data_IF_274370269170
#
_entry.id   IF_274370269170
#
_cell.length_a   1.000
_cell.length_b   1.000
_cell.length_c   1.000
_cell.angle_alpha   90.00
_cell.angle_beta   90.00
_cell.angle_gamma   90.00
#
_symmetry.space_group_name_H-M   'P 1'
#
loop_
_entity.id
_entity.type
_entity.pdbx_description
1 polymer ?
#
# COMPACT_ATOMS: atom_id res chain seq x y z
N UNK A 1 14.30 3.94 8.39
CA UNK A 1 14.82 5.64 8.29
C UNK A 1 13.87 6.29 9.57
N UNK A 2 14.64 6.90 10.35
CA UNK A 2 14.13 7.64 11.64
C UNK A 2 14.55 9.12 11.18
N UNK A 3 13.38 9.68 11.65
CA UNK A 3 13.36 11.74 11.44
C UNK A 3 12.83 12.33 12.36
N UNK A 4 13.14 12.88 13.15
CA UNK A 4 12.58 14.02 14.36
C UNK A 4 12.66 15.48 13.85
N UNK A 5 11.62 16.48 14.16
CA UNK A 5 11.75 17.59 14.22
C UNK A 5 13.26 18.50 14.53
N UNK A 6 13.35 19.37 13.83
CA UNK A 6 14.55 19.57 14.29
C UNK A 6 14.76 20.91 15.76
N UNK A 7 13.66 21.72 15.66
CA UNK A 7 12.77 22.33 16.38
C UNK A 7 11.66 21.93 17.65
N UNK A 8 11.28 22.33 18.37
CA UNK A 8 10.29 22.15 18.98
C UNK A 8 9.00 22.95 18.63
N UNK A 9 8.26 22.45 17.88
CA UNK A 9 7.48 22.98 17.03
C UNK A 9 5.92 24.02 18.46
N UNK A 10 6.26 25.28 18.48
CA UNK A 10 5.35 25.96 19.49
C UNK A 10 4.31 25.89 18.97
N UNK A 11 2.98 26.32 20.01
CA UNK A 11 2.10 26.70 19.03
C UNK A 11 1.09 25.74 18.59
N UNK A 12 0.92 24.33 18.45
CA UNK A 12 0.47 23.33 17.64
C UNK A 12 -1.27 23.30 18.17
N UNK A 13 -2.22 24.22 17.18
CA UNK A 13 -3.52 23.90 17.14
C UNK A 13 -4.21 22.63 16.98
N UNK A 14 -5.32 21.94 17.31
CA UNK A 14 -6.33 21.35 17.28
C UNK A 14 -5.31 19.86 16.18
N UNK A 15 -5.07 18.77 17.11
CA UNK A 15 -4.73 17.88 16.64
C UNK A 15 -5.74 16.38 16.94
N UNK A 16 -6.58 17.08 16.96
CA UNK A 16 -8.05 16.14 17.57
C UNK A 16 -8.16 14.39 16.14
N UNK A 17 -7.98 14.53 14.75
CA UNK A 17 -8.08 13.95 13.66
C UNK A 17 -6.72 12.73 13.89
N UNK A 18 -5.82 13.56 13.69
CA UNK A 18 -4.55 12.98 14.13
C UNK A 18 -5.00 11.76 15.12
N UNK A 19 -5.23 12.44 16.16
CA UNK A 19 -4.93 11.11 17.05
C UNK A 19 -5.99 10.52 17.40
N UNK A 20 -7.01 10.73 16.67
CA UNK A 20 -8.05 9.79 16.54
C UNK A 20 -7.60 8.61 15.65
N UNK A 21 -7.41 8.93 14.51
CA UNK A 21 -6.87 7.77 13.57
C UNK A 21 -5.91 7.38 14.00
N UNK A 22 -4.51 8.05 14.69
CA UNK A 22 -3.47 6.99 15.62
C UNK A 22 -4.15 6.09 16.93
N UNK A 23 -5.15 6.59 18.15
CA UNK A 23 -5.83 5.47 18.69
C UNK A 23 -6.49 4.71 18.23
N UNK A 24 -7.10 4.76 16.93
CA UNK A 24 -7.89 3.88 16.33
C UNK A 24 -7.02 2.74 15.52
N UNK A 25 -6.18 2.93 14.78
CA UNK A 25 -5.05 2.48 14.76
C UNK A 25 -4.51 1.43 15.64
N UNK A 26 -4.21 2.05 16.99
CA UNK A 26 -3.40 0.85 17.77
C UNK A 26 -4.56 0.73 18.49
N UNK A 27 -5.42 0.65 18.32
CA UNK A 27 -6.43 -0.38 18.97
C UNK A 27 -6.78 -1.70 18.44
N UNK A 28 -7.41 -1.39 16.81
CA UNK A 28 -7.31 -2.42 16.01
C UNK A 28 -5.73 -3.44 15.76
N UNK A 29 -4.43 -2.52 16.05
CA UNK A 29 -3.80 -3.62 16.10
C UNK A 29 -3.48 -4.78 17.53
N UNK A 30 -3.87 -4.14 18.57
CA UNK A 30 -4.15 -4.43 19.63
C UNK A 30 -5.01 -5.66 19.53
N UNK A 31 -6.16 -5.85 19.12
CA UNK A 31 -7.06 -6.74 18.86
C UNK A 31 -6.78 -7.57 17.58
N UNK A 32 -6.01 -7.28 16.88
CA UNK A 32 -5.43 -8.54 15.72
C UNK A 32 -4.19 -9.11 15.99
N UNK A 33 -3.53 -8.86 17.12
CA UNK A 33 -1.98 -9.32 17.70
C UNK A 33 -1.63 -9.96 18.64
N UNK A 34 -3.17 -9.35 19.31
CA UNK A 34 -2.72 -10.45 21.13
C UNK A 34 -2.65 -11.43 21.37
N UNK A 35 -3.24 -12.38 20.15
CA UNK A 35 -2.67 -13.87 20.27
C UNK A 35 -1.63 -14.06 20.02
N UNK A 36 -0.70 -13.37 19.50
CA UNK A 36 0.80 -13.30 19.14
C UNK A 36 1.47 -12.16 20.29
N UNK A 37 1.19 -11.80 21.02
CA UNK A 37 2.02 -10.91 22.14
C UNK A 37 2.26 -9.85 22.12
N UNK A 38 1.27 -9.27 20.65
CA UNK A 38 1.69 -7.72 20.44
C UNK A 38 2.62 -7.68 19.38
N UNK A 39 3.73 -8.50 18.69
CA UNK A 39 4.28 -8.87 18.05
C UNK A 39 4.30 -8.43 16.76
N UNK A 40 3.36 -9.11 16.05
CA UNK A 40 2.71 -9.67 14.99
C UNK A 40 1.28 -9.54 15.10
N UNK A 41 0.40 -9.50 13.83
CA UNK A 41 -1.41 -9.79 13.67
C UNK A 41 -1.60 -11.04 12.69
N UNK A 42 -2.28 -11.47 13.54
CA UNK A 42 -2.31 -13.29 13.00
C UNK A 42 -2.93 -13.24 11.31
N UNK A 43 -2.39 -14.07 10.75
CA UNK A 43 -2.93 -14.05 9.68
C UNK A 43 -4.11 -14.51 9.58
N UNK A 44 -5.15 -15.04 9.77
CA UNK A 44 -6.66 -14.79 9.99
C UNK A 44 -6.90 -13.34 9.86
N UNK A 45 -6.28 -12.57 10.80
CA UNK A 45 -6.88 -10.75 10.60
C UNK A 45 -6.44 -10.12 9.46
N UNK A 46 -5.42 -10.44 8.82
CA UNK A 46 -4.58 -9.82 7.96
C UNK A 46 -5.42 -10.18 6.64
N UNK A 47 -5.73 -11.70 6.49
CA UNK A 47 -6.67 -12.07 5.14
C UNK A 47 -8.21 -11.43 5.40
N UNK A 48 -8.67 -11.45 6.89
CA UNK A 48 -9.99 -10.68 6.97
C UNK A 48 -10.13 -9.05 6.53
N UNK A 49 -9.29 -8.30 7.06
CA UNK A 49 -9.06 -6.96 6.97
C UNK A 49 -8.58 -6.41 6.09
N UNK A 50 -7.50 -7.47 5.37
CA UNK A 50 -6.45 -6.88 4.53
C UNK A 50 -7.56 -6.75 3.31
N UNK A 51 -6.81 -5.03 2.06
CA UNK A 51 -7.31 -5.00 1.31
C UNK A 51 -6.59 -6.44 -0.09
N UNK A 52 -7.53 -7.33 -0.34
CA UNK A 52 -7.30 -8.23 -1.67
C UNK A 52 -7.76 -7.61 -2.73
N UNK A 53 -7.26 -7.20 -4.04
CA UNK A 53 -7.79 -6.43 -5.17
C UNK A 53 -8.60 -7.02 -5.80
N UNK A 54 -8.45 -8.88 -5.70
CA UNK A 54 -9.34 -9.48 -6.53
C UNK A 54 -10.99 -9.74 -5.61
N UNK A 55 -10.89 -9.39 -4.70
CA UNK A 55 -12.21 -9.11 -3.64
C UNK A 55 -12.83 -8.21 -4.59
N UNK A 56 -12.26 -7.05 -5.51
CA UNK A 56 -13.07 -6.19 -6.48
C UNK A 56 -13.79 -6.76 -7.36
N UNK A 57 -13.42 -7.99 -7.84
CA UNK A 57 -14.33 -8.71 -9.13
C UNK A 57 -14.64 -9.30 -8.60
N UNK A 58 -14.31 -10.58 -7.16
CA UNK A 58 -15.15 -11.88 -6.74
C UNK A 58 -16.14 -11.58 -5.54
N UNK A 59 -15.69 -10.14 -4.63
CA UNK A 59 -17.13 -9.73 -3.81
C UNK A 59 -16.98 -8.09 -3.75
N UNK A 60 -17.57 -7.80 -4.51
CA UNK A 60 -17.00 -6.24 -4.88
C UNK A 60 -17.44 -5.82 -3.00
N UNK A 61 -18.31 -6.04 -2.80
CA UNK A 61 -18.90 -5.39 -0.83
C UNK A 61 -17.65 -5.82 0.22
N UNK A 62 -17.03 -6.66 -0.17
CA UNK A 62 -16.08 -7.23 0.55
C UNK A 62 -14.77 -6.31 0.39
N UNK A 63 -14.36 -6.41 -0.80
CA UNK A 63 -13.64 -5.37 -2.16
C UNK A 63 -13.56 -4.35 -1.48
N UNK A 64 -14.40 -3.28 -0.97
CA UNK A 64 -14.89 -2.25 -1.18
C UNK A 64 -14.49 -1.68 0.62
N UNK A 65 -15.38 -2.77 1.69
CA UNK A 65 -14.84 -2.84 2.95
C UNK A 65 -13.74 -2.44 3.23
N UNK A 66 -12.52 -3.54 2.53
CA UNK A 66 -11.47 -3.75 2.90
C UNK A 66 -10.17 -2.98 2.66
N UNK A 67 -10.61 -1.93 1.79
CA UNK A 67 -10.75 -0.48 1.54
C UNK A 67 -9.84 0.34 2.42
N UNK A 68 -10.50 0.22 3.34
CA UNK A 68 -10.92 0.69 4.43
C UNK A 68 -9.89 0.31 5.97
N UNK A 69 -10.55 -0.70 6.08
CA UNK A 69 -9.98 -1.68 6.69
C UNK A 69 -8.73 -1.86 6.77
N UNK A 70 -8.39 -1.93 6.05
CA UNK A 70 -6.89 -2.29 5.47
C UNK A 70 -6.10 -0.82 6.05
N UNK A 71 -6.34 0.04 5.87
CA UNK A 71 -5.92 1.32 6.27
C UNK A 71 -5.71 1.24 7.80
N UNK A 72 -6.39 0.40 8.44
CA UNK A 72 -6.43 0.48 9.91
C UNK A 72 -5.98 -1.00 10.62
N UNK A 73 -5.56 -2.20 9.70
CA UNK A 73 -5.12 -3.21 9.76
C UNK A 73 -2.93 -3.07 9.79
N UNK A 74 -2.34 -3.64 10.96
CA UNK A 74 -0.53 -3.72 10.29
C UNK A 74 -0.19 -5.25 10.75
N UNK A 75 0.62 -5.32 10.28
CA UNK A 75 1.04 -6.94 9.78
C UNK A 75 1.93 -6.98 11.37
N UNK A 76 2.89 -5.94 11.68
CA UNK A 76 3.64 -6.44 12.95
C UNK A 76 4.16 -4.95 13.51
N UNK A 77 4.59 -5.08 14.40
CA UNK A 77 4.97 -4.07 15.54
C UNK A 77 5.64 -2.82 14.98
N UNK A 78 6.82 -3.05 14.19
CA UNK A 78 8.06 -2.29 13.53
C UNK A 78 6.93 -1.35 12.68
N UNK A 79 5.64 -2.35 11.77
CA UNK A 79 4.83 -1.52 11.14
C UNK A 79 3.97 -0.40 11.52
N UNK A 80 3.58 -0.71 12.50
CA UNK A 80 2.54 -0.02 13.36
C UNK A 80 3.71 1.49 14.33
N UNK A 81 4.00 1.26 14.95
CA UNK A 81 5.15 1.96 15.14
C UNK A 81 5.82 3.04 14.27
N UNK A 82 6.24 2.33 13.33
CA UNK A 82 6.61 3.77 12.01
C UNK A 82 5.52 4.47 11.38
N UNK A 83 4.34 3.38 11.18
CA UNK A 83 2.85 4.07 11.00
C UNK A 83 2.52 5.39 11.64
N UNK A 84 2.72 4.76 12.71
CA UNK A 84 1.83 6.07 13.94
C UNK A 84 3.23 6.88 13.62
N UNK A 85 4.10 6.66 14.08
CA UNK A 85 5.40 7.45 14.53
C UNK A 85 5.78 8.85 13.15
N UNK A 86 5.28 8.44 12.24
CA UNK A 86 5.07 9.62 10.84
C UNK A 86 4.09 10.12 11.14
N UNK A 87 2.93 9.35 10.86
CA UNK A 87 1.53 9.91 11.30
C UNK A 87 1.39 11.49 12.09
N UNK A 88 1.98 10.81 13.19
CA UNK A 88 2.33 11.93 14.68
C UNK A 88 2.82 12.95 14.15
N UNK A 89 4.35 12.56 13.47
CA UNK A 89 5.04 13.74 13.26
C UNK A 89 4.47 15.15 12.25
N UNK A 90 4.23 14.14 10.92
CA UNK A 90 3.67 15.26 10.00
C UNK A 90 2.63 15.41 9.74
N UNK A 91 1.16 14.41 9.82
CA UNK A 91 -0.09 15.12 10.11
C UNK A 91 -0.63 15.71 11.32
N UNK A 92 0.05 16.05 12.31
CA UNK A 92 -0.65 17.03 13.36
C UNK A 92 -0.74 18.77 12.90
N UNK A 93 0.87 18.27 12.08
CA UNK A 93 1.36 20.33 11.26
C UNK A 93 0.69 20.70 10.24
N UNK A 94 0.10 19.15 9.96
CA UNK A 94 -1.20 19.49 8.20
C UNK A 94 -2.24 20.03 8.80
N UNK A 95 -2.78 19.18 9.84
CA UNK A 95 -3.88 19.40 10.34
C UNK A 95 -4.32 20.80 11.17
N UNK A 96 -3.03 21.21 11.55
CA UNK A 96 -3.30 22.55 12.28
C UNK A 96 -3.54 23.72 11.42
N UNK A 97 -3.17 23.30 10.04
CA UNK A 97 -3.20 24.23 9.00
C UNK A 97 -4.52 24.28 8.00
N UNK A 98 -5.02 23.25 7.64
CA UNK A 98 -6.29 22.96 6.83
C UNK A 98 -6.95 22.79 7.76
N UNK A 99 -7.47 22.57 9.37
CA UNK A 99 -8.18 22.20 10.08
C UNK A 99 -8.80 20.70 9.63
N UNK A 100 -9.09 20.07 11.23
CA UNK A 100 -9.09 18.21 11.27
C UNK A 100 -10.00 17.76 9.64
N UNK A 101 -11.23 18.81 9.50
CA UNK A 101 -12.20 18.50 8.80
C UNK A 101 -11.34 18.40 7.00
N UNK A 102 -10.39 19.19 6.29
CA UNK A 102 -10.13 18.94 5.35
C UNK A 102 -8.56 18.09 5.66
N UNK A 103 -8.63 17.67 6.26
CA UNK A 103 -7.08 16.80 7.10
C UNK A 103 -7.82 15.49 6.73
N UNK A 104 -9.19 15.25 7.32
CA UNK A 104 -9.48 14.00 7.10
C UNK A 104 -10.00 13.36 5.92
N UNK A 105 -10.34 14.47 4.85
CA UNK A 105 -10.74 13.91 3.16
C UNK A 105 -9.15 13.93 2.68
N UNK A 106 -8.20 14.89 2.98
CA UNK A 106 -6.72 14.72 2.63
C UNK A 106 -6.21 13.06 2.77
N UNK A 107 -6.41 12.68 4.27
CA UNK A 107 -5.93 11.03 4.80
C UNK A 107 -6.96 10.37 3.76
N UNK A 108 -8.37 10.05 3.86
CA UNK A 108 -9.10 8.94 3.43
C UNK A 108 -9.23 9.10 1.61
N UNK A 109 -8.87 9.93 1.09
CA UNK A 109 -8.78 10.64 -0.23
C UNK A 109 -7.27 10.19 -0.73
N UNK A 110 -6.42 10.09 -0.13
CA UNK A 110 -5.14 9.48 -0.52
C UNK A 110 -4.87 8.26 0.00
N UNK A 111 -5.46 7.65 1.14
CA UNK A 111 -5.74 6.16 1.28
C UNK A 111 -6.72 5.94 -0.14
N UNK A 112 -7.60 6.32 -0.62
CA UNK A 112 -7.94 5.29 -1.60
C UNK A 112 -7.40 5.60 -2.83
N UNK A 113 -6.26 6.82 -2.91
CA UNK A 113 -5.79 6.87 -4.10
C UNK A 113 -4.62 5.92 -4.73
N UNK A 114 -3.84 5.36 -3.00
CA UNK A 114 -3.16 4.47 -2.52
C UNK A 114 -3.45 3.01 -3.15
N UNK A 115 -4.73 2.86 -2.86
CA UNK A 115 -5.36 1.66 -3.50
C UNK A 115 -5.83 1.69 -4.97
N UNK A 116 -5.96 2.43 -5.60
CA UNK A 116 -6.10 2.81 -6.96
C UNK A 116 -4.60 2.60 -7.57
N UNK A 117 -3.52 3.04 -7.32
CA UNK A 117 -2.14 3.17 -7.74
C UNK A 117 -1.49 1.98 -7.33
N UNK A 118 -2.02 1.09 -6.44
CA UNK A 118 -1.44 -0.25 -5.69
C UNK A 118 -2.29 -1.29 -6.86
N UNK A 119 -3.65 -1.30 -7.46
CA UNK A 119 -4.63 -1.78 -8.63
C UNK A 119 -3.81 -1.33 -9.95
N UNK A 120 -3.68 -0.46 -10.13
CA UNK A 120 -3.49 0.43 -11.34
C UNK A 120 -1.93 -0.07 -11.84
N UNK A 121 -0.73 -0.70 -11.08
CA UNK A 121 0.29 -1.04 -11.24
C UNK A 121 0.31 -2.66 -11.46
N UNK A 122 -0.56 -3.20 -11.02
CA UNK A 122 -0.29 -4.65 -11.10
C UNK A 122 -0.20 -5.33 -12.55
N UNK A 123 -0.30 -5.16 -13.24
CA UNK A 123 0.16 -5.73 -15.09
C UNK A 123 1.40 -5.59 -14.96
N UNK A 124 2.46 -4.47 -14.52
CA UNK A 124 3.46 -4.25 -14.29
C UNK A 124 4.24 -5.03 -13.16
N UNK A 125 3.69 -5.05 -12.14
CA UNK A 125 3.99 -5.19 -10.21
C UNK A 125 3.90 -6.55 -10.48
N UNK A 126 3.44 -7.38 -11.13
CA UNK A 126 3.03 -9.01 -10.71
C UNK A 126 1.53 -9.07 -10.50
N UNK A 127 1.03 -10.04 -11.40
CA UNK A 127 -0.50 -10.51 -11.00
C UNK A 127 -0.40 -11.23 -9.33
N UNK A 128 0.80 -11.88 -9.00
CA UNK A 128 0.66 -12.32 -7.65
C UNK A 128 -0.22 -11.15 -6.57
N UNK A 129 0.17 -9.83 -6.70
CA UNK A 129 -0.62 -8.53 -6.11
C UNK A 129 -1.67 -9.15 -5.89
N UNK A 130 -2.76 -9.59 -6.78
CA UNK A 130 -4.31 -9.74 -6.83
C UNK A 130 -4.58 -10.60 -5.48
N UNK A 131 -3.70 -11.38 -5.39
CA UNK A 131 -4.62 -12.19 -4.18
C UNK A 131 -3.71 -12.30 -2.45
N UNK A 132 -2.31 -11.18 -2.74
CA UNK A 132 -1.89 -10.68 -1.90
C UNK A 132 -2.54 -10.02 -0.95
N UNK A 133 -2.74 -9.77 0.57
CA UNK A 133 -3.49 -8.56 1.17
C UNK A 133 -2.56 -7.66 1.26
N UNK A 134 -2.98 -6.55 1.35
CA UNK A 134 -2.14 -5.13 1.50
C UNK A 134 -2.96 -4.74 2.94
N UNK A 135 -2.17 -4.34 3.78
CA UNK A 135 -2.64 -3.25 5.53
C UNK A 135 -1.33 -2.43 5.45
N UNK A 136 -2.06 -1.56 6.07
CA UNK A 136 -1.34 -0.29 6.64
C UNK A 136 -1.52 0.72 6.40
N UNK A 137 -1.52 2.23 7.14
CA UNK A 137 -2.14 3.34 6.63
C UNK A 137 -1.14 4.16 6.36
N UNK A 138 0.02 3.54 5.87
CA UNK A 138 0.79 3.99 5.14
C UNK A 138 0.88 4.57 3.70
N UNK A 139 -0.02 4.32 2.77
CA UNK A 139 -0.79 4.89 1.59
C UNK A 139 -1.18 6.18 2.16
N UNK A 140 -2.31 6.52 2.79
CA UNK A 140 -3.01 7.36 3.68
C UNK A 140 -1.92 8.64 3.99
N UNK A 141 -0.97 8.08 4.38
CA UNK A 141 0.08 8.72 5.47
C UNK A 141 1.37 9.38 4.20
N UNK A 142 1.06 8.55 3.23
CA UNK A 142 2.08 9.15 2.23
C UNK A 142 1.83 10.34 1.42
N UNK A 143 -0.02 10.46 1.60
CA UNK A 143 -0.57 11.75 1.49
C UNK A 143 -0.61 12.60 2.43
N UNK A 144 -0.49 12.86 3.03
CA UNK A 144 -0.01 13.61 4.05
C UNK A 144 1.71 14.08 4.25
N UNK A 145 2.43 13.32 3.53
CA UNK A 145 3.87 13.39 3.27
C UNK A 145 3.64 14.49 2.02
N UNK A 146 3.01 14.19 0.97
CA UNK A 146 3.20 14.50 -0.37
C UNK A 146 2.30 16.09 -0.11
N UNK A 147 1.35 16.10 1.06
CA UNK A 147 1.10 17.59 1.20
C UNK A 147 2.09 18.72 1.72
N UNK A 148 3.34 17.68 2.86
CA UNK A 148 3.86 18.27 3.74
C UNK A 148 5.13 18.83 2.97
N UNK A 149 5.42 18.32 1.69
CA UNK A 149 6.18 18.53 1.02
C UNK A 149 5.92 20.11 0.21
N UNK A 150 4.83 20.10 -0.08
CA UNK A 150 4.16 21.17 -0.91
C UNK A 150 4.02 22.52 0.52
N UNK A 151 3.33 21.95 1.47
CA UNK A 151 3.33 23.35 2.64
C UNK A 151 4.86 23.76 3.28
N UNK A 152 5.86 22.56 3.60
CA UNK A 152 6.78 22.87 4.57
C UNK A 152 7.87 22.63 3.71
N UNK A 153 8.77 22.99 2.84
CA UNK A 153 9.58 22.55 2.07
C UNK A 153 10.81 22.57 2.35
N UNK A 154 10.88 23.67 3.13
CA UNK A 154 12.28 23.60 3.95
C UNK A 154 12.36 23.68 5.55
N UNK A 155 11.21 23.12 5.63
CA UNK A 155 11.39 22.76 7.45
C UNK A 155 12.71 21.91 7.79
N UNK A 156 13.15 21.97 8.70
CA UNK A 156 14.58 21.18 9.16
C UNK A 156 14.44 20.01 9.65
N UNK A 157 14.41 18.98 9.61
CA UNK A 157 14.10 17.59 9.80
C UNK A 157 15.61 17.03 9.93
N UNK A 158 15.32 16.27 11.11
CA UNK A 158 16.95 15.06 11.46
C UNK A 158 16.85 13.94 11.33
N UNK A 159 17.39 13.96 10.21
CA UNK A 159 17.68 13.05 9.71
C UNK A 159 18.48 11.76 10.16
N UNK A 160 18.52 10.44 11.02
CA UNK A 160 19.18 9.45 11.48
C UNK A 160 19.44 8.22 10.84
N UNK A 161 20.18 7.82 10.69
CA UNK A 161 20.77 6.71 9.95
C UNK A 161 21.74 5.95 11.05
N UNK A 162 21.44 4.13 10.91
CA UNK A 162 22.26 3.63 11.85
C UNK A 162 23.08 3.51 11.30
N UNK A 163 24.25 3.63 11.29
CA UNK A 163 25.65 2.89 11.06
C UNK A 163 26.41 2.12 11.74
N UNK A 164 26.39 0.93 11.29
CA UNK A 164 27.71 -0.20 12.41
C UNK A 164 26.99 -0.23 13.90
N UNK A 165 25.21 0.11 13.98
CA UNK A 165 24.95 0.30 14.96
C UNK A 165 24.86 1.75 15.62
N UNK A 166 25.58 2.66 15.41
CA UNK A 166 25.79 3.87 15.95
C UNK A 166 24.42 5.11 14.92
N UNK A 167 24.06 5.62 15.88
CA UNK A 167 23.08 6.80 15.26
C UNK A 167 23.99 7.76 14.93
N UNK A 168 24.08 7.96 13.18
CA UNK A 168 24.85 9.19 12.90
C UNK A 168 23.14 10.37 12.28
N UNK A 169 23.12 11.37 13.46
CA UNK A 169 22.26 12.40 12.65
C UNK A 169 22.41 13.72 12.08
N UNK A 170 22.03 14.15 11.04
CA UNK A 170 22.14 15.53 10.49
C UNK A 170 21.02 16.08 9.80
N UNK A 171 20.97 17.12 10.12
CA UNK A 171 19.68 18.09 9.60
C UNK A 171 19.56 18.32 8.16
N UNK A 172 18.35 17.68 7.29
CA UNK A 172 18.17 17.72 6.22
C UNK A 172 16.70 18.61 6.16
N UNK A 173 16.94 19.61 4.91
CA UNK A 173 15.25 19.69 4.20
C UNK A 173 14.24 18.82 4.02
N UNK A 174 13.50 18.89 4.58
CA UNK A 174 11.78 18.69 3.89
C UNK A 174 12.15 17.87 2.89
N UNK A 175 12.32 19.08 1.95
CA UNK A 175 12.08 19.04 0.54
C UNK A 175 12.82 17.51 0.04
N UNK A 176 14.56 17.36 0.65
CA UNK A 176 15.67 16.99 0.32
C UNK A 176 14.63 14.98 0.79
N UNK A 177 14.86 15.37 2.05
CA UNK A 177 13.96 14.05 2.56
C UNK A 177 12.85 13.46 1.88
N UNK A 178 12.00 14.08 1.41
CA UNK A 178 10.65 13.57 1.03
C UNK A 178 10.84 13.42 -0.34
N UNK A 179 11.98 14.13 -1.31
CA UNK A 179 11.95 13.65 -2.99
C UNK A 179 12.89 12.46 -2.45
N UNK A 180 13.69 12.26 -2.16
CA UNK A 180 14.55 10.72 -1.89
C UNK A 180 13.87 9.72 -1.20
N UNK A 181 12.99 10.20 -0.31
CA UNK A 181 11.87 8.71 -0.05
C UNK A 181 10.84 8.93 -1.27
N UNK A 182 10.35 9.30 -1.62
CA UNK A 182 9.40 9.58 -2.81
C UNK A 182 10.39 8.72 -3.96
N UNK A 183 11.26 9.23 -4.13
CA UNK A 183 12.02 8.31 -5.48
C UNK A 183 12.60 6.99 -5.28
N UNK A 184 12.70 6.72 -3.93
CA UNK A 184 13.01 5.17 -3.52
C UNK A 184 11.77 4.50 -3.40
N UNK A 185 10.33 5.12 -2.92
CA UNK A 185 9.36 4.19 -3.44
C UNK A 185 8.72 4.05 -4.67
N UNK A 186 9.05 4.87 -5.73
CA UNK A 186 8.73 4.50 -7.25
C UNK A 186 10.24 3.73 -7.52
N UNK A 187 11.62 3.36 -7.27
CA UNK A 187 12.34 2.63 -7.52
C UNK A 187 12.52 1.59 -7.02
N UNK A 188 11.94 1.39 -5.74
CA UNK A 188 11.32 -0.18 -5.21
C UNK A 188 10.10 -0.91 -5.92
N UNK A 189 9.34 -0.02 -6.07
CA UNK A 189 8.26 -0.74 -6.71
C UNK A 189 8.39 -1.30 -7.83
N UNK A 190 9.08 -0.63 -9.25
CA UNK A 190 9.42 -1.14 -10.16
C UNK A 190 10.71 -1.94 -10.20
N UNK A 191 11.27 -2.41 -8.95
CA UNK A 191 12.21 -3.30 -9.06
C UNK A 191 11.54 -4.64 -8.13
N UNK A 192 10.33 -4.67 -7.70
CA UNK A 192 9.46 -5.34 -6.56
C UNK A 192 9.92 -5.73 -5.67
N UNK A 193 10.82 -5.17 -4.91
CA UNK A 193 11.69 -5.75 -3.35
C UNK A 193 11.27 -5.45 -2.52
N UNK A 194 11.10 -6.63 -2.29
CA UNK A 194 10.33 -7.24 -0.66
C UNK A 194 9.10 -7.15 -0.69
N UNK A 195 8.53 -7.08 0.41
CA UNK A 195 6.56 -7.32 0.46
C UNK A 195 6.01 -6.30 1.05
N UNK A 196 6.54 -4.70 0.18
CA UNK A 196 5.77 -3.84 0.38
C UNK A 196 5.04 -3.16 -0.71
N UNK A 197 3.95 -2.45 -0.66
CA UNK A 197 3.09 -2.08 -1.88
C UNK A 197 3.86 -0.47 -1.98
N UNK A 198 4.74 -0.68 -2.50
CA UNK A 198 5.50 1.01 -2.41
C UNK A 198 4.77 1.78 -3.84
N UNK A 199 3.53 0.88 -4.93
CA UNK A 199 2.97 1.74 -5.36
C UNK A 199 1.32 2.53 -4.80
N UNK A 200 1.28 1.62 -3.90
CA UNK A 200 0.39 2.48 -2.52
C UNK A 200 0.92 3.53 -1.94
N UNK A 201 2.32 3.44 -1.88
CA UNK A 201 2.96 4.99 -0.98
C UNK A 201 3.01 5.88 -1.85
N UNK A 202 3.55 5.41 -3.52
CA UNK A 202 3.62 6.60 -4.42
C UNK A 202 2.17 7.20 -5.03
N UNK A 203 0.88 6.46 -4.44
CA UNK A 203 -0.24 6.46 -4.81
C UNK A 203 -0.68 7.63 -3.60
N UNK A 204 -1.08 7.53 -2.72
CA UNK A 204 -1.02 8.12 -1.29
C UNK A 204 -0.02 9.84 -1.81
N UNK A 205 1.59 9.94 -1.90
CA UNK A 205 1.95 10.72 -2.10
C UNK A 205 1.49 11.60 -3.30
N UNK A 206 1.07 10.90 -4.50
CA UNK A 206 1.01 12.19 -5.46
C UNK A 206 -0.64 12.56 -5.64
N UNK A 207 -1.85 11.36 -4.61
CA UNK A 207 -2.72 12.03 -4.71
C UNK A 207 -2.75 13.32 -3.63
N UNK A 208 -2.00 13.44 -2.63
CA UNK A 208 -1.93 14.03 -1.57
C UNK A 208 -0.69 15.36 -2.45
N UNK A 209 0.13 15.25 -3.00
CA UNK A 209 0.61 16.77 -4.37
C UNK A 209 -0.88 17.20 -4.71
N UNK A 210 -1.80 16.15 -5.32
CA UNK A 210 -2.75 17.30 -6.16
C UNK A 210 -3.83 17.58 -5.18
N UNK A 211 -4.15 16.95 -3.93
CA UNK A 211 -4.84 17.42 -3.61
C UNK A 211 -4.63 18.64 -2.82
N UNK A 212 -3.69 18.83 -2.27
CA UNK A 212 -2.90 20.11 -1.12
C UNK A 212 -3.45 21.21 -1.69
N UNK A 213 -3.35 21.42 -3.16
CA UNK A 213 -3.47 23.00 -3.82
C UNK A 213 -5.35 23.25 -3.58
N UNK A 214 -5.89 22.14 -3.73
CA UNK A 214 -7.51 22.63 -3.74
C UNK A 214 -7.61 22.67 -2.14
N UNK A 215 -7.19 21.90 -1.31
CA UNK A 215 -7.53 22.15 0.26
C UNK A 215 -7.33 23.01 0.67
N UNK A 216 -5.99 23.89 0.16
CA UNK A 216 -5.56 24.82 1.24
C UNK A 216 -5.85 26.08 0.43
N UNK A 217 -6.25 26.27 -0.56
CA UNK A 217 -7.41 27.02 -1.54
C UNK A 217 -7.90 28.38 -0.45
N UNK A 218 -7.89 29.39 -0.65
CA UNK A 218 -8.31 30.38 0.18
C UNK A 218 -7.97 30.83 1.73
N UNK A 219 -7.54 29.19 2.14
CA UNK A 219 -6.40 29.25 3.81
C UNK A 219 -5.13 29.97 3.98
N UNK A 220 -4.47 29.60 2.43
CA UNK A 220 -2.93 30.27 2.95
C UNK A 220 -2.76 31.66 2.50
N UNK A 221 -4.08 32.31 2.04
CA UNK A 221 -4.32 33.69 1.98
C UNK A 221 -4.42 34.05 3.46
N UNK A 222 -5.29 33.93 4.46
CA UNK A 222 -5.87 33.91 5.23
C UNK A 222 -4.43 33.81 6.42
N UNK A 223 -3.68 32.39 6.46
CA UNK A 223 -2.79 32.44 7.50
C UNK A 223 -1.26 33.59 6.70
N UNK A 224 -1.48 33.89 5.76
CA UNK A 224 0.09 34.56 5.22
C UNK A 224 -0.77 36.16 6.05
N UNK A 225 -1.89 36.55 5.25
CA UNK A 225 -2.24 38.17 5.95
C UNK A 225 -2.33 38.33 7.32
N UNK A 226 -2.77 36.88 8.20
CA UNK A 226 -2.42 37.01 9.54
C UNK A 226 -0.64 36.70 10.64
N UNK A 227 0.12 36.90 9.98
CA UNK A 227 0.79 36.83 10.34
C UNK A 227 1.66 38.34 9.75
N UNK A 228 2.05 39.25 11.00
CA UNK A 228 2.91 40.89 11.17
C UNK A 228 3.89 40.56 9.99
N UNK A 229 4.44 39.39 9.64
CA UNK A 229 5.35 39.75 8.11
C UNK A 229 4.62 40.63 7.15
N UNK A 230 3.79 40.82 6.92
CA UNK A 230 3.63 41.45 5.66
C UNK A 230 3.51 43.46 5.96
N UNK A 231 3.22 43.15 7.71
CA UNK A 231 3.54 45.23 8.22
C UNK A 231 5.17 44.87 8.19
N UNK A 232 5.56 44.11 9.32
CA UNK A 232 6.61 44.57 9.37
C UNK A 232 7.84 43.92 8.23
N UNK A 233 7.42 43.11 7.31
CA UNK A 233 8.38 43.45 5.91
C UNK A 233 7.80 44.38 5.22
N UNK A 234 7.10 45.18 5.11
CA UNK A 234 7.25 46.19 4.29
C UNK A 234 7.79 47.96 5.21
N UNK A 235 7.64 47.76 6.62
CA UNK A 235 8.73 48.46 7.57
C UNK A 235 10.09 48.36 6.96
N UNK A 236 10.40 47.21 6.85
CA UNK A 236 11.73 46.72 6.69
C UNK A 236 12.01 47.19 5.35
N UNK A 237 11.45 47.06 4.22
CA UNK A 237 11.82 47.18 3.00
C UNK A 237 11.41 48.76 3.04
N UNK A 238 10.93 49.63 3.65
CA UNK A 238 10.86 50.82 3.58
C UNK A 238 12.24 51.49 4.23
N UNK A 239 12.59 50.54 5.80
CA UNK A 239 14.18 51.02 5.84
C UNK A 239 15.35 50.34 5.60
N UNK A 240 15.40 50.02 3.95
CA UNK A 240 16.17 49.17 3.01
C UNK A 240 16.56 47.76 3.59
N UNK A 241 16.42 47.09 4.27
CA UNK A 241 16.19 46.12 4.80
C UNK A 241 15.05 44.87 3.38
N UNK A 242 15.99 44.20 2.63
CA UNK A 242 15.06 43.33 1.73
C UNK A 242 15.02 41.68 2.45
N UNK A 243 13.39 41.90 3.08
CA UNK A 243 12.80 40.74 2.93
C UNK A 243 12.52 39.93 1.67
N UNK A 244 12.95 38.89 1.66
CA UNK A 244 12.87 38.03 0.40
C UNK A 244 11.31 37.40 0.55
N UNK A 245 10.62 37.42 -0.49
CA UNK A 245 9.38 36.55 0.04
C UNK A 245 9.65 34.52 -0.08
N UNK A 246 9.24 34.14 0.81
CA UNK A 246 9.44 32.60 1.09
C UNK A 246 9.60 31.91 -0.29
N UNK A 247 10.25 31.15 -0.60
CA UNK A 247 10.28 31.17 -1.89
C UNK A 247 9.47 29.43 -1.64
N UNK A 248 8.63 28.73 -2.56
CA UNK A 248 8.27 27.57 -2.33
C UNK A 248 9.40 26.76 -2.75
N UNK A 249 9.02 25.21 -3.43
CA UNK A 249 9.74 24.38 -3.66
C UNK A 249 10.72 24.81 -5.02
N UNK A 250 11.43 24.79 -4.89
CA UNK A 250 12.92 25.43 -5.73
C UNK A 250 12.91 24.42 -7.07
N UNK A 251 13.36 24.88 -8.39
CA UNK A 251 13.21 24.78 -9.34
C UNK A 251 13.67 23.56 -9.62
N UNK A 252 14.86 22.72 -8.93
CA UNK A 252 15.70 22.08 -8.96
C UNK A 252 15.09 20.75 -8.62
N UNK A 253 14.16 20.72 -7.47
CA UNK A 253 13.30 19.97 -6.98
C UNK A 253 11.83 19.81 -7.56
N UNK A 254 11.36 21.11 -7.97
CA UNK A 254 9.94 20.76 -9.26
C UNK A 254 10.75 19.66 -10.35
N UNK A 255 11.93 19.74 -10.94
CA UNK A 255 12.64 19.10 -11.71
C UNK A 255 12.56 17.76 -11.62
N UNK A 256 13.07 17.30 -10.61
CA UNK A 256 13.19 16.33 -9.67
C UNK A 256 12.11 15.35 -9.74
N UNK A 257 10.60 16.06 -9.16
CA UNK A 257 9.51 15.50 -9.04
C UNK A 257 8.85 15.62 -10.34
N UNK A 258 9.34 16.07 -11.31
CA UNK A 258 8.57 16.24 -12.37
C UNK A 258 8.88 14.79 -13.22
N UNK A 259 10.42 14.64 -13.46
CA UNK A 259 10.82 13.40 -14.11
C UNK A 259 10.22 12.14 -12.74
N UNK A 260 9.96 11.99 -12.22
CA UNK A 260 9.61 11.10 -11.04
C UNK A 260 7.95 11.12 -11.34
N UNK A 261 7.00 12.63 -11.33
CA UNK A 261 5.93 11.77 -11.82
C UNK A 261 5.70 11.42 -13.70
N UNK A 262 6.38 12.02 -14.24
CA UNK A 262 6.61 11.05 -15.56
C UNK A 262 6.28 10.12 -15.68
N UNK A 263 7.74 9.08 -14.70
CA UNK A 263 8.21 8.04 -15.14
C UNK A 263 6.78 7.18 -14.39
N UNK A 264 6.33 7.68 -13.14
CA UNK A 264 5.12 7.02 -12.70
C UNK A 264 3.91 7.10 -13.57
N UNK A 265 3.68 8.24 -14.42
CA UNK A 265 2.67 8.01 -15.48
C UNK A 265 2.97 7.04 -16.43
N UNK A 266 4.34 6.82 -17.14
CA UNK A 266 5.06 5.91 -18.18
C UNK A 266 4.45 4.32 -17.39
N UNK A 267 4.81 3.96 -16.36
CA UNK A 267 4.32 2.95 -15.76
C UNK A 267 2.59 2.32 -15.87
N UNK A 268 2.27 3.18 -15.50
CA UNK A 268 0.29 3.66 -15.85
C UNK A 268 0.00 3.08 -17.12
N UNK A 269 0.73 4.65 -18.02
CA UNK A 269 0.28 4.20 -19.38
C UNK A 269 0.78 2.76 -20.02
N UNK A 270 1.85 2.43 -19.36
CA UNK A 270 1.96 0.98 -19.95
C UNK A 270 1.14 -0.37 -19.54
N UNK A 271 1.23 -0.03 -18.13
CA UNK A 271 0.20 -0.92 -17.55
C UNK A 271 -1.52 -0.99 -18.26
N UNK A 272 -1.91 0.18 -18.65
CA UNK A 272 -3.67 0.07 -19.36
C UNK A 272 -3.21 -0.86 -20.83
N UNK A 273 -2.03 -0.35 -21.13
CA UNK A 273 -1.77 -0.91 -22.24
C UNK A 273 -1.97 -2.56 -22.55
N UNK A 274 -0.49 -3.02 -21.46
CA UNK A 274 -0.44 -4.15 -21.36
C UNK A 274 -1.90 -5.53 -20.37
N UNK A 275 -2.47 -4.53 -19.75
CA UNK A 275 -3.81 -4.67 -19.77
C UNK A 275 -4.55 -5.65 -20.88
N UNK A 276 -4.68 -4.56 -21.91
CA UNK A 276 -5.48 -4.72 -23.30
C UNK A 276 -4.90 -5.64 -23.96
N UNK A 277 -3.42 -5.77 -23.60
CA UNK A 277 -2.77 -6.63 -24.73
C UNK A 277 -2.61 -8.07 -24.43
N UNK A 278 -2.82 -8.10 -23.63
CA UNK A 278 -2.41 -9.79 -22.69
C UNK A 278 -3.31 -9.75 -21.41
N UNK A 279 -4.55 -9.90 -20.91
CA UNK A 279 -5.16 -9.81 -19.59
C UNK A 279 -5.04 -10.83 -19.18
N UNK A 280 -4.71 -10.95 -18.01
CA UNK A 280 -4.62 -12.03 -16.76
C UNK A 280 -6.01 -13.09 -16.24
N UNK A 281 -5.37 -14.35 -16.60
CA UNK A 281 -6.65 -15.06 -16.27
C UNK A 281 -6.82 -15.42 -14.99
N UNK A 282 -7.99 -14.85 -14.10
CA UNK A 282 -7.90 -14.62 -13.08
C UNK A 282 -9.39 -15.38 -12.91
N UNK A 283 -9.49 -16.16 -11.53
CA UNK A 283 -10.85 -17.28 -11.58
C UNK A 283 -11.33 -16.89 -9.81
N UNK A 284 -12.58 -17.56 -10.09
CA UNK A 284 -13.37 -17.60 -8.38
C UNK A 284 -12.67 -19.02 -8.75
N UNK A 285 -12.22 -19.53 -7.30
CA UNK A 285 -12.24 -21.22 -7.11
C UNK A 285 -13.13 -21.47 -5.66
N UNK A 286 -14.51 -21.92 -5.80
CA UNK A 286 -15.35 -22.71 -5.35
C UNK A 286 -14.86 -23.75 -4.73
N UNK A 287 -14.41 -24.06 -3.71
CA UNK A 287 -14.36 -25.27 -3.16
C UNK A 287 -14.87 -25.28 -1.77
N UNK A 288 -15.47 -26.98 -1.20
CA UNK A 288 -16.08 -27.46 -0.55
C UNK A 288 -15.28 -28.67 0.38
N UNK A 289 -14.62 -28.69 1.30
CA UNK A 289 -13.74 -29.69 1.69
C UNK A 289 -14.20 -30.33 3.12
N UNK A 290 -14.32 -31.31 3.09
CA UNK A 290 -15.23 -32.09 4.78
C UNK A 290 -16.03 -31.36 5.07
N UNK A 291 -17.07 -30.74 4.79
CA UNK A 291 -18.22 -30.14 5.06
C UNK A 291 -17.76 -28.10 5.48
N UNK A 292 -16.90 -28.01 4.84
CA UNK A 292 -16.18 -26.40 4.43
C UNK A 292 -15.88 -25.89 3.47
N UNK A 293 -17.12 -24.86 2.98
CA UNK A 293 -16.91 -24.35 1.49
C UNK A 293 -16.63 -22.79 2.17
N UNK A 294 -15.73 -22.59 1.10
CA UNK A 294 -14.68 -21.19 0.94
C UNK A 294 -14.89 -21.04 -0.28
N UNK A 295 -14.72 -19.93 -1.06
CA UNK A 295 -14.50 -18.99 -2.42
C UNK A 295 -13.14 -18.45 -2.15
N UNK A 296 -12.54 -18.61 -3.03
CA UNK A 296 -11.00 -18.18 -3.14
C UNK A 296 -10.73 -17.70 -4.41
N UNK A 297 -9.89 -16.94 -4.44
CA UNK A 297 -9.24 -16.14 -5.93
C UNK A 297 -8.20 -17.10 -6.50
N UNK A 298 -8.09 -17.24 -7.76
CA UNK A 298 -7.02 -18.31 -8.19
C UNK A 298 -6.44 -17.70 -9.40
N UNK A 299 -5.08 -17.10 -9.63
CA UNK A 299 -4.72 -16.36 -10.91
C UNK A 299 -3.73 -16.90 -11.05
N UNK A 300 -3.66 -17.72 -12.47
CA UNK A 300 -2.71 -18.01 -14.13
C UNK A 300 -1.46 -16.71 -14.38
N UNK A 301 -0.64 -17.08 -14.17
CA UNK A 301 0.29 -16.30 -14.97
C UNK A 301 1.39 -16.45 -15.24
N UNK A 302 2.37 -16.83 -15.83
CA UNK A 302 3.35 -17.18 -16.44
C UNK A 302 3.84 -18.60 -15.86
N UNK A 303 3.03 -19.42 -15.92
CA UNK A 303 2.73 -20.85 -15.91
C UNK A 303 2.83 -21.22 -14.34
N UNK A 304 2.53 -19.45 -13.66
CA UNK A 304 2.33 -19.98 -11.90
C UNK A 304 0.97 -20.37 -11.52
N UNK A 305 0.65 -20.72 -10.81
CA UNK A 305 -0.54 -20.53 -10.05
C UNK A 305 -0.90 -19.49 -8.50
N UNK A 306 -1.17 -18.87 -8.58
CA UNK A 306 -1.25 -18.08 -7.18
C UNK A 306 -3.29 -18.61 -6.57
N UNK A 307 -3.11 -18.24 -5.40
CA UNK A 307 -4.66 -18.70 -5.10
C UNK A 307 -4.78 -17.91 -2.77
N UNK A 308 -5.74 -16.97 -3.44
CA UNK A 308 -6.06 -16.32 -2.06
C UNK A 308 -5.94 -17.47 -0.60
N UNK A 309 -5.51 -16.60 -0.10
CA UNK A 309 -5.78 -17.87 1.29
C UNK A 309 -7.48 -18.07 1.95
N UNK A 310 -7.48 -19.30 2.54
CA UNK A 310 -8.78 -19.39 3.39
C UNK A 310 -9.13 -19.19 4.76
N UNK A 311 -9.38 -19.25 5.42
CA UNK A 311 -9.85 -18.68 6.57
C UNK A 311 -10.11 -20.65 7.28
N UNK A 312 -10.73 -21.08 6.09
CA UNK A 312 -10.87 -22.72 6.44
C UNK A 312 -9.88 -23.68 6.41
N UNK A 313 -9.65 -24.31 7.94
CA UNK A 313 -8.87 -24.85 7.64
C UNK A 313 -8.45 -26.37 6.80
N UNK A 314 -9.47 -26.88 6.10
CA UNK A 314 -9.76 -27.86 5.67
C UNK A 314 -9.61 -27.43 4.14
N UNK A 315 -9.76 -26.16 3.63
CA UNK A 315 -9.82 -25.59 2.29
C UNK A 315 -8.62 -25.21 2.05
N UNK A 316 -7.69 -24.69 3.31
CA UNK A 316 -6.28 -24.09 3.04
C UNK A 316 -5.40 -25.18 2.96
N UNK A 317 -5.69 -26.39 3.95
CA UNK A 317 -4.75 -27.44 3.74
C UNK A 317 -4.96 -27.82 2.25
N UNK A 318 -5.92 -28.59 1.85
CA UNK A 318 -6.49 -28.81 0.85
C UNK A 318 -5.85 -28.32 -0.50
N UNK A 319 -5.97 -26.83 -0.50
CA UNK A 319 -5.13 -26.11 -1.57
C UNK A 319 -3.71 -25.91 -1.49
N UNK A 320 -3.18 -25.93 -0.61
CA UNK A 320 -1.95 -26.34 -0.61
C UNK A 320 -1.22 -27.43 -0.94
N UNK A 321 -2.34 -28.62 -0.95
CA UNK A 321 -1.92 -29.93 -1.81
C UNK A 321 -1.74 -30.10 -3.14
N UNK A 322 -2.94 -29.44 -3.60
CA UNK A 322 -3.27 -29.41 -4.68
C UNK A 322 -3.08 -28.51 -5.32
N UNK A 323 -2.18 -27.49 -5.35
CA UNK A 323 -1.34 -26.54 -6.30
C UNK A 323 -1.63 -26.90 -7.87
N UNK A 324 -0.75 -28.15 -7.93
CA UNK A 324 0.11 -28.52 -9.12
C UNK A 324 -1.13 -28.94 -9.49
N UNK A 325 -2.63 -29.83 -9.17
CA UNK A 325 -3.56 -29.99 -9.83
C UNK A 325 -4.70 -28.97 -10.45
N UNK A 326 -4.40 -27.45 -9.59
CA UNK A 326 -5.19 -26.92 -10.45
C UNK A 326 -4.52 -25.78 -11.54
N UNK A 327 -3.54 -26.22 -12.12
CA UNK A 327 -2.87 -26.00 -13.30
C UNK A 327 -2.07 -26.52 -13.98
N UNK A 328 -2.48 -27.39 -14.79
CA UNK A 328 -1.86 -28.09 -16.16
C UNK A 328 -2.05 -27.87 -17.36
N UNK A 329 -1.50 -27.55 -17.99
CA UNK A 329 -1.48 -26.86 -19.30
C UNK A 329 -1.17 -28.16 -20.77
N UNK A 330 -0.64 -29.32 -19.82
CA UNK A 330 -0.19 -30.28 -21.02
C UNK A 330 -2.01 -31.24 -20.91
N UNK A 331 -2.88 -30.49 -19.66
CA UNK A 331 -4.50 -31.62 -20.35
C UNK A 331 -5.34 -30.20 -20.31
N UNK A 332 -4.72 -29.21 -21.32
CA UNK A 332 -5.86 -28.04 -21.72
C UNK A 332 -6.96 -28.68 -22.67
N UNK A 333 -7.81 -28.55 -22.00
CA UNK A 333 -9.18 -29.26 -22.52
C UNK A 333 -10.11 -30.68 -22.11
N UNK A 334 -9.03 -31.35 -21.08
CA UNK A 334 -8.55 -33.04 -20.87
C UNK A 334 -9.23 -33.21 -19.72
N UNK A 335 -9.98 -34.06 -19.30
CA UNK A 335 -10.18 -34.19 -18.20
C UNK A 335 -9.24 -35.71 -17.56
N UNK A 336 -8.22 -35.80 -16.64
CA UNK A 336 -7.42 -36.38 -16.19
C UNK A 336 -7.50 -37.36 -14.15
N UNK A 337 -7.27 -37.99 -14.39
CA UNK A 337 -7.54 -38.77 -13.14
C UNK A 337 -5.91 -39.06 -12.62
N UNK A 338 -5.90 -38.43 -11.46
CA UNK A 338 -4.59 -38.19 -10.30
C UNK A 338 -5.00 -39.13 -9.35
N UNK A 339 -3.85 -40.76 -9.56
CA UNK A 339 -3.83 -41.89 -8.66
C UNK A 339 -3.02 -42.17 -7.84
N UNK A 340 -1.80 -41.27 -8.43
CA UNK A 340 -0.34 -41.82 -8.20
C UNK A 340 0.10 -40.68 -6.74
N UNK A 341 0.73 -41.23 -6.06
CA UNK A 341 1.17 -40.63 -5.32
C UNK A 341 2.09 -39.45 -5.78
N UNK A 342 2.45 -38.39 -5.12
CA UNK A 342 3.08 -37.10 -5.13
C UNK A 342 3.42 -36.42 -3.90
N UNK A 343 4.67 -35.64 -3.84
CA UNK A 343 5.39 -34.78 -3.02
C UNK A 343 5.33 -34.18 -3.17
N UNK A 344 5.00 -32.83 -1.99
CA UNK A 344 4.77 -31.61 -2.44
C UNK A 344 5.35 -31.06 -0.95
N UNK A 345 5.61 -29.76 -1.44
CA UNK A 345 6.62 -28.82 -0.25
C UNK A 345 6.02 -27.66 0.43
N UNK A 346 5.61 -28.09 1.49
CA UNK A 346 4.82 -26.87 2.65
C UNK A 346 5.98 -27.00 3.56
N UNK A 347 6.05 -25.29 3.84
CA UNK A 347 7.41 -24.81 4.57
C UNK A 347 8.27 -26.28 4.85
N UNK A 348 9.30 -25.70 3.30
CA UNK A 348 10.21 -26.98 2.77
C UNK A 348 10.37 -28.03 3.82
N UNK A 349 9.51 -28.50 3.93
CA UNK A 349 9.35 -30.25 4.25
C UNK A 349 8.47 -31.12 3.72
N UNK A 350 8.93 -32.02 2.52
CA UNK A 350 8.15 -32.38 1.82
C UNK A 350 6.93 -33.76 2.58
N UNK A 351 5.60 -32.94 1.73
CA UNK A 351 5.13 -33.94 2.64
C UNK A 351 3.92 -34.89 1.45
N UNK A 352 3.72 -35.85 1.70
CA UNK A 352 2.87 -36.77 0.42
C UNK A 352 1.85 -36.84 0.69
N UNK A 353 0.99 -36.75 -0.77
CA UNK A 353 -0.16 -36.47 -0.89
C UNK A 353 -0.61 -38.12 -1.90
N UNK A 354 -1.47 -38.35 -1.43
CA UNK A 354 -2.31 -39.89 -2.40
C UNK A 354 -3.25 -39.23 -2.99
N UNK A 355 -3.71 -38.50 -4.02
CA UNK A 355 -4.80 -38.18 -4.58
C UNK A 355 -5.69 -39.66 -5.39
N UNK A 356 -7.00 -39.40 -4.98
CA UNK A 356 -7.92 -39.89 -6.18
C UNK A 356 -8.66 -39.00 -6.37
N UNK A 357 -8.37 -38.27 -7.72
CA UNK A 357 -9.32 -36.90 -7.98
C UNK A 357 -9.07 -37.31 -9.53
N UNK A 358 -10.72 -36.79 -9.59
CA UNK A 358 -10.94 -36.47 -10.82
C UNK A 358 -10.99 -35.02 -11.20
N UNK A 359 -9.97 -34.69 -12.10
CA UNK A 359 -10.05 -32.62 -12.37
C UNK A 359 -10.24 -32.74 -14.02
N UNK A 360 -11.46 -31.77 -14.61
CA UNK A 360 -11.82 -31.38 -15.81
C UNK A 360 -10.73 -30.18 -15.90
N UNK A 361 -10.00 -30.06 -17.09
CA UNK A 361 -9.48 -28.25 -17.23
C UNK A 361 -9.99 -27.70 -18.37
N UNK A 362 -9.93 -26.78 -18.10
CA UNK A 362 -10.22 -25.44 -19.39
C UNK A 362 -9.38 -25.36 -20.33
N UNK A 363 -8.89 -24.64 -21.27
CA UNK A 363 -8.83 -24.46 -22.71
C UNK A 363 -7.08 -24.00 -22.32
N UNK A 364 -7.09 -23.55 -21.23
CA UNK A 364 -6.09 -22.70 -20.65
C UNK A 364 -5.36 -23.61 -19.97
N UNK A 365 -5.76 -24.76 -19.85
CA UNK A 365 -5.28 -25.95 -18.25
C UNK A 365 -5.71 -25.36 -17.10
N UNK A 366 -6.81 -24.84 -16.71
CA UNK A 366 -6.83 -24.22 -15.25
C UNK A 366 -7.98 -25.39 -15.15
N UNK A 367 -8.41 -25.57 -13.87
CA UNK A 367 -9.04 -26.67 -13.32
C UNK A 367 -10.61 -26.28 -13.66
N UNK A 368 -11.57 -26.56 -13.96
CA UNK A 368 -12.59 -26.18 -14.65
C UNK A 368 -13.75 -26.78 -13.57
N UNK A 369 -13.07 -27.74 -13.09
CA UNK A 369 -14.17 -28.76 -12.04
C UNK A 369 -13.42 -29.90 -11.67
N UNK A 370 -13.29 -30.18 -10.12
CA UNK A 370 -12.68 -31.48 -10.02
C UNK A 370 -12.94 -32.17 -8.60
N UNK A 371 -12.72 -33.22 -8.05
CA UNK A 371 -13.23 -33.78 -7.30
C UNK A 371 -12.71 -34.88 -6.81
N UNK A 372 -13.04 -35.16 -5.80
CA UNK A 372 -12.44 -36.45 -5.12
C UNK A 372 -11.81 -36.40 -3.62
N UNK A 373 -11.16 -36.97 -3.67
CA UNK A 373 -10.15 -37.66 -2.03
C UNK A 373 -8.46 -37.50 -1.80
N UNK A 374 -7.89 -36.66 -1.11
CA UNK A 374 -6.65 -36.48 -0.71
C UNK A 374 -6.85 -37.21 0.21
N UNK A 375 -5.47 -37.88 0.79
CA UNK A 375 -4.93 -38.41 2.05
C UNK A 375 -3.61 -37.55 2.24
N UNK A 376 -2.83 -37.19 2.92
CA UNK A 376 -2.01 -36.03 3.23
C UNK A 376 -2.03 -36.27 4.67
N UNK A 377 -0.60 -35.43 4.69
CA UNK A 377 0.11 -35.49 6.39
C UNK A 377 -0.03 -33.84 6.78
N UNK A 378 -0.75 -33.53 8.22
CA UNK A 378 -0.57 -31.80 8.15
C UNK A 378 0.99 -31.71 8.71
N UNK A 379 0.81 -30.65 8.82
CA UNK A 379 2.11 -29.54 9.07
C UNK A 379 1.85 -28.83 9.71
N UNK A 380 2.62 -28.78 11.07
CA UNK A 380 2.45 -28.21 12.30
C UNK A 380 4.01 -27.45 12.25
N UNK A 381 3.43 -26.05 11.66
CA UNK A 381 4.41 -25.10 12.20
C UNK A 381 4.53 -24.03 13.38
N UNK A 382 5.56 -24.27 14.34
CA UNK A 382 5.74 -23.56 15.35
C UNK A 382 6.22 -21.92 15.55
N UNK A 383 6.34 -21.49 16.46
CA UNK A 383 6.61 -19.64 16.19
C UNK A 383 7.75 -19.05 16.37
N UNK A 384 8.91 -19.83 16.11
CA UNK A 384 10.60 -20.04 16.19
C UNK A 384 10.57 -20.37 14.78
N UNK A 385 9.42 -20.77 14.02
CA UNK A 385 9.89 -20.70 12.15
C UNK A 385 10.33 -22.11 12.10
N UNK A 386 10.12 -23.22 13.07
CA UNK A 386 10.55 -24.11 12.66
C UNK A 386 9.29 -25.26 11.84
N UNK A 387 9.00 -25.95 11.27
CA UNK A 387 8.09 -26.87 10.58
C UNK A 387 8.06 -28.44 10.82
N UNK A 388 6.66 -29.29 11.71
CA UNK A 388 6.97 -30.72 11.72
C UNK A 388 5.60 -31.49 11.27
N UNK A 389 6.23 -32.59 10.66
CA UNK A 389 4.65 -33.28 10.02
C UNK A 389 4.40 -33.84 11.00
N UNK A 390 3.25 -33.62 11.25
CA UNK A 390 2.10 -34.26 12.34
C UNK A 390 1.18 -35.68 11.71
N UNK A 391 0.07 -35.38 11.95
CA UNK A 391 -1.15 -36.86 11.69
C UNK A 391 -1.20 -37.14 10.40
N UNK A 392 -1.81 -38.17 10.07
CA UNK A 392 -2.79 -38.10 9.01
C UNK A 392 -3.73 -37.40 8.41
N UNK A 393 -4.09 -37.15 7.44
CA UNK A 393 -5.97 -36.52 7.28
C UNK A 393 -6.52 -37.10 5.67
N UNK A 394 -7.37 -36.80 5.83
CA UNK A 394 -7.85 -37.91 4.24
C UNK A 394 -9.41 -36.78 4.55
N UNK A 395 -9.30 -35.76 3.39
CA UNK A 395 -10.00 -34.49 2.85
C UNK A 395 -10.53 -34.75 1.67
N UNK A 396 -12.26 -35.05 1.66
CA UNK A 396 -12.97 -35.12 0.40
C UNK A 396 -12.83 -33.77 -0.01
N UNK A 397 -13.29 -33.74 -1.34
CA UNK A 397 -13.29 -32.22 -1.43
C UNK A 397 -14.19 -32.12 -2.97
N UNK A 398 -15.20 -30.75 -3.48
CA UNK A 398 -15.64 -30.97 -4.99
C UNK A 398 -15.24 -29.39 -4.85
N UNK A 399 -14.46 -28.68 -6.31
CA UNK A 399 -14.30 -27.68 -6.27
C UNK A 399 -14.88 -27.49 -7.81
N UNK A 400 -14.61 -25.93 -7.90
CA UNK A 400 -15.13 -25.16 -9.78
C UNK A 400 -14.69 -24.00 -9.97
N UNK A 401 -14.30 -23.89 -11.22
CA UNK A 401 -13.35 -22.20 -11.30
C UNK A 401 -14.27 -21.50 -12.30
N UNK A 402 -14.55 -20.48 -11.83
CA UNK A 402 -15.32 -19.34 -13.00
C UNK A 402 -14.49 -18.38 -13.41
N UNK A 403 -14.10 -18.28 -14.62
CA UNK A 403 -13.53 -16.81 -15.19
C UNK A 403 -13.97 -15.76 -14.86
N UNK A 404 -12.98 -14.91 -14.44
CA UNK A 404 -13.25 -12.95 -14.37
C UNK A 404 -12.32 -12.38 -15.57
N UNK A 405 -13.20 -11.53 -16.30
CA UNK A 405 -12.68 -10.77 -16.68
C UNK A 405 -12.08 -9.41 -15.93
N UNK A 406 -10.39 -8.98 -15.32
CA UNK A 406 -10.13 -8.31 -14.60
C UNK A 406 -9.30 -7.35 -15.83
N UNK A 407 -9.64 -7.29 -17.02
CA UNK A 407 -9.17 -6.23 -17.85
C UNK A 407 -9.80 -4.71 -17.28
N UNK A 408 -11.47 -4.97 -17.58
CA UNK A 408 -12.03 -3.00 -17.59
C UNK A 408 -11.72 -2.80 -16.05
N UNK A 409 -11.39 -3.21 -14.89
CA UNK A 409 -11.13 -2.24 -13.83
C UNK A 409 -9.49 -1.95 -13.76
N UNK A 410 -8.80 -2.98 -13.87
CA UNK A 410 -7.14 -2.84 -14.21
C UNK A 410 -7.00 -1.82 -15.21
N UNK A 411 -7.83 -1.57 -16.50
CA UNK A 411 -7.63 0.00 -16.94
C UNK A 411 -8.16 1.10 -16.63
N UNK A 412 -9.52 0.83 -16.12
CA UNK A 412 -10.02 2.29 -15.55
C UNK A 412 -9.24 2.80 -14.27
N UNK A 413 -8.29 1.81 -13.27
CA UNK A 413 -7.79 2.07 -12.22
C UNK A 413 -6.26 2.94 -13.17
N UNK A 414 -5.87 2.27 -13.95
CA UNK A 414 -4.45 2.59 -14.58
C UNK A 414 -4.87 4.24 -15.39
N UNK A 415 -6.30 4.26 -16.17
CA UNK A 415 -6.63 5.78 -16.27
C UNK A 415 -6.92 6.99 -15.39
N UNK A 416 -7.74 6.45 -14.24
CA UNK A 416 -7.37 7.37 -12.82
C UNK A 416 -6.19 7.79 -12.28
N UNK A 417 -5.38 6.73 -12.30
CA UNK A 417 -4.17 6.69 -11.58
C UNK A 417 -3.64 8.30 -12.89
N UNK A 418 -3.68 7.73 -14.05
CA UNK A 418 -2.46 8.74 -14.76
C UNK A 418 -3.24 10.30 -14.45
N UNK A 419 -4.61 10.16 -14.44
CA UNK A 419 -5.44 11.46 -14.65
C UNK A 419 -4.81 11.88 -13.23
N UNK A 420 -5.08 11.78 -11.73
CA UNK A 420 -4.56 11.80 -10.52
C UNK A 420 -2.89 12.65 -11.10
N UNK A 421 -2.41 11.42 -11.69
CA UNK A 421 -0.65 11.96 -11.60
C UNK A 421 -0.67 13.17 -12.42
N UNK A 422 -1.48 13.40 -13.49
CA UNK A 422 -1.40 14.92 -14.48
C UNK A 422 -1.55 15.85 -13.50
N UNK A 423 -2.82 15.70 -12.56
CA UNK A 423 -3.20 17.01 -11.97
C UNK A 423 -1.86 16.77 -11.09
N UNK A 424 -1.62 16.05 -10.30
CA UNK A 424 -0.55 16.29 -9.61
C UNK A 424 1.13 17.56 -9.71
N UNK A 425 1.00 17.03 -11.49
CA UNK A 425 2.02 18.36 -12.02
C UNK A 425 1.61 19.62 -12.35
N UNK A 426 0.12 20.03 -12.20
CA UNK A 426 -0.65 21.10 -12.27
C UNK A 426 -0.38 21.43 -10.66
N UNK A 427 -0.35 21.07 -9.62
CA UNK A 427 -0.36 21.41 -8.25
C UNK A 427 0.93 22.02 -8.04
N UNK A 428 2.01 21.28 -8.56
CA UNK A 428 3.74 21.37 -8.48
C UNK A 428 3.91 22.50 -9.12
N UNK A 429 3.22 22.93 -10.04
CA UNK A 429 3.59 24.00 -10.67
C UNK A 429 3.30 25.60 -9.95
N UNK A 430 2.31 25.26 -9.46
CA UNK A 430 1.58 26.37 -8.45
C UNK A 430 1.74 25.91 -6.74
N UNK A 431 3.02 25.32 -6.42
CA UNK A 431 3.36 24.78 -5.40
C UNK A 431 4.29 26.21 -4.50
N UNK A 432 4.84 27.56 -5.56
CA UNK A 432 4.76 28.76 -4.61
C UNK A 432 3.72 29.56 -4.41
N UNK A 433 2.41 29.00 -4.57
CA UNK A 433 1.66 30.03 -4.17
C UNK A 433 0.64 29.60 -2.52
N UNK A 434 1.14 27.97 -2.16
CA UNK A 434 0.51 27.37 -1.10
C UNK A 434 1.71 27.07 0.03
N UNK A 435 2.98 27.74 -0.22
CA UNK A 435 3.84 27.55 0.66
C UNK A 435 3.45 28.29 1.91
N UNK A 436 3.47 27.50 3.35
CA UNK A 436 3.30 28.12 4.35
C UNK A 436 4.57 28.40 5.05
N UNK A 437 4.79 29.64 5.48
CA UNK A 437 6.37 29.98 5.71
C UNK A 437 6.02 30.37 7.13
N UNK A 438 6.30 29.29 7.99
CA UNK A 438 6.50 29.80 9.23
C UNK A 438 7.70 30.72 9.96
N UNK A 439 7.93 31.62 11.01
CA UNK A 439 8.86 31.88 11.65
C UNK A 439 9.86 31.93 11.26
N UNK A 440 10.71 30.59 10.73
CA UNK A 440 11.95 30.23 10.62
C UNK A 440 12.97 30.56 9.70
N UNK A 441 12.13 31.64 8.57
CA UNK A 441 12.97 32.41 7.81
C UNK A 441 13.60 33.99 7.83
N UNK A 442 13.25 34.30 8.85
CA UNK A 442 14.20 35.73 9.80
C UNK A 442 15.24 35.22 9.93
N UNK A 443 16.23 35.42 8.96
CA UNK A 443 17.89 35.46 8.79
C UNK A 443 17.92 37.02 9.10
N UNK A 444 18.06 37.38 10.18
CA UNK A 444 18.32 38.90 10.41
C UNK A 444 19.68 39.11 9.76
N UNK A 445 20.29 38.98 8.34
CA UNK A 445 21.45 39.67 8.10
C UNK A 445 21.69 40.92 8.47
N UNK A 446 22.29 41.52 9.74
CA UNK A 446 22.78 42.67 10.12
C UNK A 446 24.03 42.66 9.15
N UNK A 447 23.96 43.85 8.27
CA UNK A 447 25.45 44.06 7.82
C UNK A 447 25.34 45.76 7.72
#
# INVERSE_FOLDING_TARGET
>A
MVVVPWERSRGMGSSKATTLIVAANIVVYLYTSYRNMFLESTNESIYALGFIPALLFTDPLQGVVRIFTAMFTHADFFHIFFNMYFLWLFGRRIESVIGSRRYLLLYFASGLAAVLFHVAIIPVGGYDSLVVPAVGASGAISGVLGAYLLLFPYARLMWCMFFLFLPYCFPVSTAVFLIIWFAEQVLYGYMRLGGVAYFAHVGGFVAGLALTYVLTRGLVEHYRLNYTYDYIARWLQEIGIVVRKPRGLGGVAKAVLTVLLVLVAAGFAYSVYYTVASPPSTYLLSVTANNASDTVSLVVYRGSVEVSFSSMDYVRILLNRIQTFLYNPSAAGESVEYTHPIFVYVEGLPVPVNPQVSAVYDEAGVIKRGSGVIETRIVIANIYGGARIGGSIKIAFELSTTRIDTAPVLSIAGVMALSITAYSLLSLRRADEIAVVGEEYVETSFL
#
